data_IF_785246009251
#
_entry.id   IF_785246009251
#
_cell.length_a   1.000
_cell.length_b   1.000
_cell.length_c   1.000
_cell.angle_alpha   90.00
_cell.angle_beta   90.00
_cell.angle_gamma   90.00
#
_symmetry.space_group_name_H-M   'P 1'
#
loop_
_entity.id
_entity.type
_entity.pdbx_description
1 polymer ?
#
# COMPACT_ATOMS: atom_id res chain seq x y z
N UNK A 1 -28.30 -44.29 -21.22
CA UNK A 1 -26.52 -43.81 -21.19
C UNK A 1 -27.14 -42.42 -22.06
N UNK A 2 -26.90 -41.58 -21.79
CA UNK A 2 -26.72 -39.98 -21.72
C UNK A 2 -25.46 -39.96 -22.55
N UNK A 3 -25.90 -39.08 -24.14
CA UNK A 3 -24.86 -38.72 -24.73
C UNK A 3 -24.02 -37.63 -24.37
N UNK A 4 -22.93 -38.03 -23.63
CA UNK A 4 -22.05 -36.73 -22.66
C UNK A 4 -21.22 -36.56 -24.25
N UNK A 5 -20.94 -35.14 -24.22
CA UNK A 5 -20.10 -34.54 -25.32
C UNK A 5 -18.83 -33.97 -24.33
N UNK A 6 -17.65 -34.24 -25.63
CA UNK A 6 -16.21 -34.04 -25.16
C UNK A 6 -16.65 -31.93 -25.25
N UNK A 7 -16.74 -31.36 -24.33
CA UNK A 7 -15.72 -30.08 -24.83
C UNK A 7 -14.89 -29.50 -24.98
N UNK A 8 -14.49 -28.57 -25.80
CA UNK A 8 -13.37 -28.06 -26.03
C UNK A 8 -12.48 -27.05 -24.93
N UNK A 9 -11.32 -28.47 -25.06
CA UNK A 9 -10.65 -27.90 -23.89
C UNK A 9 -8.87 -26.92 -25.06
N UNK A 10 -9.36 -25.64 -24.67
CA UNK A 10 -7.76 -24.85 -25.09
C UNK A 10 -6.44 -25.02 -23.90
N UNK A 11 -5.50 -25.16 -24.73
CA UNK A 11 -4.10 -25.30 -24.25
C UNK A 11 -2.80 -24.49 -24.62
N UNK A 12 -1.67 -24.10 -23.40
CA UNK A 12 -0.83 -23.48 -23.76
C UNK A 12 -0.03 -24.26 -22.61
N UNK A 13 1.11 -23.90 -22.83
CA UNK A 13 2.38 -24.07 -21.94
C UNK A 13 3.89 -23.58 -21.83
N UNK A 14 4.44 -24.20 -20.52
CA UNK A 14 5.49 -22.81 -20.32
C UNK A 14 6.77 -24.26 -20.13
N UNK A 15 7.99 -24.14 -20.09
CA UNK A 15 8.77 -24.94 -19.62
C UNK A 15 8.33 -26.14 -18.39
N UNK A 16 7.34 -25.14 -17.27
CA UNK A 16 7.10 -25.97 -16.34
C UNK A 16 5.80 -26.24 -16.01
N UNK A 17 4.87 -25.22 -16.51
CA UNK A 17 3.38 -25.37 -16.20
C UNK A 17 2.87 -25.84 -17.77
N UNK A 18 1.54 -26.35 -17.44
CA UNK A 18 0.35 -26.57 -18.92
C UNK A 18 -0.73 -25.68 -17.79
N UNK A 19 -1.45 -25.15 -18.97
CA UNK A 19 -2.45 -24.43 -18.89
C UNK A 19 -3.34 -24.70 -19.72
N UNK A 20 -4.82 -24.92 -18.82
CA UNK A 20 -5.61 -25.78 -19.66
C UNK A 20 -7.07 -24.69 -19.80
N UNK A 21 -7.73 -24.55 -20.57
CA UNK A 21 -8.98 -23.67 -20.45
C UNK A 21 -10.40 -24.78 -21.03
N UNK A 22 -11.68 -24.91 -20.50
CA UNK A 22 -12.48 -25.61 -20.71
C UNK A 22 -13.65 -24.40 -21.51
N UNK A 23 -14.30 -24.57 -22.59
CA UNK A 23 -14.90 -24.07 -23.32
C UNK A 23 -16.72 -24.32 -23.23
N UNK A 24 -16.63 -24.05 -21.59
CA UNK A 24 -18.08 -24.43 -21.02
C UNK A 24 -18.41 -22.87 -19.98
N UNK A 25 -19.42 -22.51 -20.44
CA UNK A 25 -20.30 -20.93 -20.21
C UNK A 25 -20.74 -21.78 -18.77
N UNK A 26 -20.31 -21.33 -17.28
CA UNK A 26 -21.40 -21.50 -16.50
C UNK A 26 -21.60 -22.88 -15.79
N UNK A 27 -20.23 -23.58 -15.98
CA UNK A 27 -20.37 -24.91 -15.38
C UNK A 27 -21.35 -25.36 -14.43
N UNK A 28 -22.02 -26.18 -13.91
CA UNK A 28 -22.76 -26.99 -12.93
C UNK A 28 -22.27 -28.05 -12.59
N UNK A 29 -22.10 -28.84 -10.84
CA UNK A 29 -21.54 -30.50 -10.65
C UNK A 29 -20.79 -30.51 -11.08
N UNK A 30 -19.44 -29.79 -11.32
CA UNK A 30 -18.23 -30.05 -12.29
C UNK A 30 -17.37 -31.43 -10.93
N UNK A 31 -17.37 -32.32 -11.38
CA UNK A 31 -16.43 -32.86 -10.79
C UNK A 31 -14.92 -33.56 -11.60
N UNK A 32 -14.02 -32.94 -10.76
CA UNK A 32 -12.69 -32.98 -11.52
C UNK A 32 -11.85 -33.89 -10.56
N UNK A 33 -11.15 -35.16 -11.22
CA UNK A 33 -10.41 -36.03 -11.06
C UNK A 33 -8.86 -36.02 -11.71
N UNK A 34 -7.94 -36.05 -10.68
CA UNK A 34 -6.51 -36.02 -11.27
C UNK A 34 -5.86 -36.72 -10.75
N UNK A 35 -5.30 -37.43 -11.82
CA UNK A 35 -3.90 -38.61 -11.09
C UNK A 35 -2.94 -37.99 -12.13
N UNK A 36 -1.47 -38.98 -11.23
CA UNK A 36 -0.40 -38.21 -12.12
C UNK A 36 -0.02 -38.02 -13.54
N UNK A 37 -0.70 -39.13 -14.19
CA UNK A 37 -0.65 -39.09 -15.95
C UNK A 37 -2.35 -38.83 -16.52
N UNK A 38 -3.18 -38.27 -15.36
CA UNK A 38 -4.39 -38.51 -16.49
C UNK A 38 -5.17 -37.17 -15.49
N UNK A 39 -6.36 -36.99 -16.70
CA UNK A 39 -6.90 -35.91 -15.88
C UNK A 39 -8.90 -36.66 -16.17
N UNK A 40 -9.78 -36.78 -15.63
CA UNK A 40 -10.83 -36.95 -15.32
C UNK A 40 -12.07 -35.64 -15.28
N UNK A 41 -13.11 -35.19 -16.01
CA UNK A 41 -13.92 -34.07 -15.85
C UNK A 41 -14.79 -34.75 -16.45
N UNK A 42 -16.05 -34.41 -15.85
CA UNK A 42 -17.49 -34.44 -15.84
C UNK A 42 -18.19 -32.74 -14.96
N UNK A 43 -18.81 -32.61 -16.08
CA UNK A 43 -20.20 -31.40 -15.95
C UNK A 43 -21.04 -31.49 -16.57
N UNK A 44 -22.55 -30.33 -15.86
CA UNK A 44 -23.49 -30.18 -17.12
C UNK A 44 -23.57 -28.77 -16.86
N UNK A 45 -24.48 -28.20 -17.38
CA UNK A 45 -24.94 -27.38 -18.49
C UNK A 45 -26.31 -27.12 -18.18
N UNK A 46 -27.04 -26.27 -17.45
CA UNK A 46 -28.25 -26.25 -18.18
C UNK A 46 -29.07 -25.63 -18.95
N UNK A 47 -29.37 -25.90 -20.22
CA UNK A 47 -30.04 -25.28 -21.10
C UNK A 47 -31.62 -25.71 -21.41
N UNK A 48 -32.42 -24.94 -22.18
CA UNK A 48 -33.99 -24.84 -21.99
C UNK A 48 -34.09 -25.73 -22.55
N UNK A 49 -33.68 -26.90 -23.15
CA UNK A 49 -33.82 -28.27 -23.85
C UNK A 49 -33.87 -29.43 -22.60
N UNK A 50 -32.75 -28.77 -21.85
CA UNK A 50 -32.34 -29.91 -20.71
C UNK A 50 -31.29 -30.07 -20.58
N UNK A 51 -30.45 -30.41 -19.53
CA UNK A 51 -29.29 -30.31 -19.14
C UNK A 51 -28.33 -31.58 -20.17
N UNK A 52 -27.28 -30.31 -20.97
CA UNK A 52 -26.51 -30.96 -21.31
C UNK A 52 -25.31 -31.55 -20.54
N UNK A 53 -24.49 -32.52 -20.50
CA UNK A 53 -23.73 -33.29 -19.64
C UNK A 53 -22.55 -33.21 -20.63
N UNK A 54 -21.45 -32.89 -20.13
CA UNK A 54 -20.31 -32.99 -20.32
C UNK A 54 -19.23 -33.95 -19.83
N UNK A 55 -18.13 -34.84 -20.38
CA UNK A 55 -16.99 -35.80 -19.96
C UNK A 55 -16.10 -35.74 -20.89
N UNK A 56 -15.51 -35.97 -20.59
CA UNK A 56 -13.66 -36.55 -21.00
C UNK A 56 -12.54 -36.71 -19.85
N UNK A 57 -11.73 -38.02 -20.82
CA UNK A 57 -10.84 -38.33 -20.06
C UNK A 57 -9.78 -38.24 -20.69
N UNK A 58 -8.53 -37.22 -20.20
CA UNK A 58 -7.59 -36.80 -21.19
C UNK A 58 -6.25 -37.32 -20.19
N UNK A 59 -5.44 -38.48 -20.78
CA UNK A 59 -4.33 -38.66 -20.38
C UNK A 59 -3.31 -37.94 -21.41
N UNK A 60 -2.59 -37.18 -20.14
CA UNK A 60 -1.21 -36.69 -20.58
C UNK A 60 -0.24 -37.02 -21.25
N UNK A 61 0.57 -36.48 -21.67
CA UNK A 61 2.07 -36.58 -22.37
C UNK A 61 2.93 -37.42 -21.64
N UNK A 62 3.40 -36.52 -20.39
CA UNK A 62 3.97 -37.06 -19.60
C UNK A 62 3.57 -36.63 -17.65
N UNK A 63 3.89 -37.10 -16.66
CA UNK A 63 3.37 -37.10 -15.62
C UNK A 63 3.42 -35.64 -15.23
N UNK A 64 2.33 -35.29 -14.42
CA UNK A 64 2.15 -33.63 -13.38
C UNK A 64 2.22 -34.01 -12.05
N UNK A 65 2.79 -32.94 -11.51
CA UNK A 65 2.77 -32.85 -10.23
C UNK A 65 1.34 -32.68 -9.61
N UNK A 66 0.26 -33.57 -9.14
CA UNK A 66 -0.75 -33.41 -8.42
C UNK A 66 -0.94 -32.42 -7.42
N UNK A 67 -0.21 -32.52 -6.89
CA UNK A 67 0.11 -31.87 -5.07
C UNK A 67 0.13 -30.01 -5.95
N UNK A 68 0.72 -29.73 -7.12
CA UNK A 68 0.50 -28.43 -7.34
C UNK A 68 -0.09 -28.15 -8.21
N UNK A 69 -1.20 -28.72 -8.75
CA UNK A 69 -2.52 -28.89 -9.88
C UNK A 69 -3.51 -27.85 -9.00
N UNK A 70 -3.29 -26.66 -9.70
CA UNK A 70 -4.82 -25.40 -9.48
C UNK A 70 -5.72 -25.42 -10.70
N UNK A 71 -7.31 -25.12 -9.70
CA UNK A 71 -8.19 -24.59 -10.89
C UNK A 71 -8.93 -23.99 -10.19
N UNK A 72 -9.51 -22.60 -11.56
CA UNK A 72 -10.54 -21.72 -11.15
C UNK A 72 -10.95 -21.25 -11.94
N UNK A 73 -12.52 -21.00 -11.65
CA UNK A 73 -13.54 -20.21 -12.08
C UNK A 73 -13.42 -18.93 -12.81
N UNK A 74 -12.88 -18.71 -14.14
CA UNK A 74 -12.58 -17.22 -14.39
C UNK A 74 -13.87 -17.01 -15.72
N UNK A 75 -14.24 -15.77 -15.51
CA UNK A 75 -15.28 -15.17 -16.57
C UNK A 75 -16.61 -16.30 -17.31
N UNK A 76 -16.69 -17.12 -15.57
CA UNK A 76 -17.59 -18.44 -15.82
C UNK A 76 -17.05 -19.76 -17.02
N UNK A 77 -15.87 -19.93 -17.14
CA UNK A 77 -14.65 -20.67 -17.81
C UNK A 77 -13.73 -21.77 -16.66
N UNK A 78 -14.11 -22.25 -16.51
CA UNK A 78 -12.80 -23.21 -15.84
C UNK A 78 -11.21 -23.10 -16.60
N UNK A 79 -10.47 -22.32 -15.55
CA UNK A 79 -9.03 -23.13 -15.61
C UNK A 79 -7.74 -23.45 -15.06
N UNK A 80 -7.02 -24.34 -15.42
CA UNK A 80 -6.84 -25.12 -14.60
C UNK A 80 -5.00 -24.87 -15.16
N UNK A 81 -4.08 -24.57 -14.43
CA UNK A 81 -2.52 -24.57 -13.85
C UNK A 81 -2.44 -26.07 -13.67
N UNK A 82 -1.66 -26.79 -14.42
CA UNK A 82 -1.14 -28.28 -14.15
C UNK A 82 0.99 -27.97 -14.04
N UNK A 83 1.03 -28.44 -12.95
CA UNK A 83 2.50 -28.63 -12.73
C UNK A 83 3.05 -29.83 -13.29
N UNK A 84 4.35 -29.61 -14.17
CA UNK A 84 4.78 -30.03 -14.94
C UNK A 84 6.25 -31.48 -14.15
N UNK A 85 5.91 -32.34 -13.82
CA UNK A 85 7.40 -33.33 -13.17
C UNK A 85 8.67 -32.53 -13.51
N UNK A 86 8.60 -32.78 -14.77
CA UNK A 86 10.37 -32.24 -15.45
C UNK A 86 9.80 -31.51 -16.53
N UNK A 87 10.66 -30.34 -16.32
CA UNK A 87 10.93 -28.93 -16.50
C UNK A 87 11.23 -29.07 -18.08
N UNK A 88 10.40 -29.12 -19.14
CA UNK A 88 10.56 -29.40 -20.61
C UNK A 88 9.70 -28.96 -21.50
N UNK A 89 9.44 -28.62 -22.78
CA UNK A 89 8.09 -28.47 -23.76
C UNK A 89 7.90 -30.17 -23.58
N UNK A 90 6.29 -29.77 -23.60
CA UNK A 90 5.66 -31.37 -24.36
C UNK A 90 5.37 -31.03 -26.25
N UNK A 91 5.59 -31.55 -26.88
CA UNK A 91 5.20 -31.76 -28.42
C UNK A 91 4.02 -32.06 -28.10
N UNK A 92 2.98 -32.59 -27.76
CA UNK A 92 1.49 -32.37 -27.37
C UNK A 92 0.99 -32.39 -26.37
N UNK A 93 -0.58 -32.83 -25.91
CA UNK A 93 -0.76 -32.85 -24.75
C UNK A 93 -1.26 -34.17 -24.36
N UNK A 94 -1.89 -34.73 -25.16
CA UNK A 94 -2.22 -35.95 -24.87
C UNK A 94 -1.26 -37.26 -24.92
N UNK A 95 -1.02 -38.66 -24.71
CA UNK A 95 -0.24 -39.71 -24.58
C UNK A 95 -0.55 -40.15 -25.91
N UNK A 96 -1.65 -39.99 -27.29
CA UNK A 96 -2.39 -40.06 -28.04
C UNK A 96 -1.23 -39.61 -29.04
N UNK A 97 -1.12 -40.32 -30.48
CA UNK A 97 -0.02 -40.03 -32.03
C UNK A 97 -0.53 -38.26 -32.37
N UNK A 98 -2.18 -38.38 -32.15
CA UNK A 98 -2.54 -37.40 -32.62
C UNK A 98 -3.40 -37.02 -31.39
N UNK A 99 -3.56 -35.36 -31.16
CA UNK A 99 -4.04 -34.90 -29.82
C UNK A 99 -6.13 -35.07 -30.59
N UNK A 100 -6.76 -35.40 -29.88
CA UNK A 100 -8.08 -35.15 -30.16
C UNK A 100 -8.63 -33.95 -30.69
N UNK A 101 -10.05 -34.22 -31.66
CA UNK A 101 -10.07 -33.21 -32.08
C UNK A 101 -10.84 -31.88 -31.44
N UNK A 102 -10.84 -32.01 -30.25
CA UNK A 102 -11.89 -30.88 -29.13
C UNK A 102 -10.07 -30.37 -27.74
N UNK A 103 -8.80 -31.03 -28.02
CA UNK A 103 -8.04 -30.45 -27.82
C UNK A 103 -7.44 -29.40 -28.92
N UNK A 104 -7.55 -28.33 -28.39
CA UNK A 104 -7.20 -26.94 -29.34
C UNK A 104 -5.98 -26.09 -28.80
N UNK A 105 -5.05 -26.18 -29.89
CA UNK A 105 -3.86 -25.01 -29.03
C UNK A 105 -4.09 -23.75 -29.22
N UNK A 106 -4.03 -23.33 -27.81
CA UNK A 106 -4.31 -21.48 -27.40
C UNK A 106 -2.90 -20.95 -27.55
N UNK A 107 -3.16 -20.20 -28.87
CA UNK A 107 -2.59 -19.02 -29.61
C UNK A 107 -2.38 -17.55 -28.65
N UNK A 108 -3.39 -17.52 -27.94
CA UNK A 108 -3.61 -16.27 -26.87
C UNK A 108 -2.67 -17.21 -25.62
N UNK A 109 -1.85 -15.59 -25.30
CA UNK A 109 -0.44 -16.23 -24.26
C UNK A 109 -1.10 -16.32 -23.09
N UNK A 110 -2.05 -17.18 -22.48
CA UNK A 110 -2.15 -17.70 -21.56
C UNK A 110 -0.71 -18.21 -20.54
N UNK A 111 -0.37 -17.19 -20.34
CA UNK A 111 0.59 -17.23 -19.17
C UNK A 111 0.31 -16.80 -17.85
N UNK A 112 0.44 -17.15 -16.84
CA UNK A 112 0.63 -16.84 -15.46
C UNK A 112 0.79 -15.72 -15.05
N UNK A 113 1.10 -14.54 -15.89
CA UNK A 113 1.01 -13.04 -16.07
C UNK A 113 0.21 -12.48 -16.35
N UNK A 114 -0.37 -13.20 -17.25
CA UNK A 114 -2.31 -12.44 -18.31
C UNK A 114 -3.51 -13.27 -17.09
N UNK A 115 -3.16 -14.35 -16.45
CA UNK A 115 -3.82 -14.72 -14.72
C UNK A 115 -3.78 -13.62 -13.86
N UNK A 116 -2.43 -13.38 -13.34
CA UNK A 116 -2.13 -12.08 -12.67
C UNK A 116 -2.73 -10.43 -12.69
N UNK A 117 -2.60 -10.17 -14.10
CA UNK A 117 -2.80 -8.98 -14.63
C UNK A 117 -4.68 -8.32 -14.35
N UNK A 118 -4.95 -9.78 -14.89
CA UNK A 118 -6.76 -9.22 -14.49
C UNK A 118 -7.05 -9.13 -12.92
N UNK A 119 -6.35 -9.95 -12.26
CA UNK A 119 -6.44 -9.29 -10.61
C UNK A 119 -6.31 -7.94 -10.25
N UNK A 120 -6.65 -7.15 -11.01
CA UNK A 120 -6.93 -5.91 -9.68
C UNK A 120 -8.67 -5.21 -9.03
N UNK A 121 -9.11 -6.55 -9.39
CA UNK A 121 -10.56 -6.41 -8.64
C UNK A 121 -11.33 -7.38 -8.30
N UNK A 122 -10.56 -8.40 -6.92
CA UNK A 122 -11.04 -9.36 -6.35
C UNK A 122 -9.92 -10.12 -6.70
N UNK A 123 -9.61 -10.71 -5.42
CA UNK A 123 -8.85 -11.61 -4.58
C UNK A 123 -9.68 -13.00 -5.17
N UNK A 124 -9.37 -14.01 -5.97
CA UNK A 124 -10.17 -15.37 -5.73
C UNK A 124 -9.42 -16.31 -4.84
N UNK A 125 -9.87 -16.72 -4.09
CA UNK A 125 -9.34 -17.68 -3.33
C UNK A 125 -8.84 -18.97 -4.16
N UNK A 126 -7.56 -19.87 -4.27
CA UNK A 126 -7.11 -20.20 -5.22
C UNK A 126 -7.24 -21.66 -4.23
N UNK A 127 -8.61 -22.09 -4.57
CA UNK A 127 -8.73 -23.58 -3.76
C UNK A 127 -7.74 -24.61 -4.87
N UNK A 128 -6.77 -25.00 -3.01
CA UNK A 128 -5.84 -25.85 -4.02
C UNK A 128 -6.73 -27.45 -3.78
N UNK A 129 -6.63 -28.17 -5.19
CA UNK A 129 -7.28 -29.31 -5.11
C UNK A 129 -7.00 -30.03 -3.34
N UNK A 130 -6.14 -30.15 -2.57
CA UNK A 130 -5.78 -31.18 -1.80
C UNK A 130 -6.86 -30.84 -0.36
N UNK A 131 -7.98 -29.53 -0.38
CA UNK A 131 -8.82 -29.38 0.18
C UNK A 131 -10.15 -29.54 0.33
N UNK A 132 -10.42 -30.27 -1.49
CA UNK A 132 -11.82 -30.76 -1.73
C UNK A 132 -11.51 -31.98 -1.42
N UNK A 133 -10.32 -32.90 -1.31
CA UNK A 133 -10.45 -34.25 -0.91
C UNK A 133 -11.00 -34.41 0.28
N UNK A 134 -10.60 -33.27 0.71
CA UNK A 134 -11.23 -33.54 2.72
C UNK A 134 -12.60 -33.87 2.77
N UNK A 135 -13.16 -32.75 2.45
CA UNK A 135 -14.53 -32.77 1.85
C UNK A 135 -15.08 -34.20 1.54
N UNK A 136 -14.37 -35.13 0.73
CA UNK A 136 -15.45 -36.07 0.13
C UNK A 136 -14.63 -37.58 0.83
N UNK A 137 -13.48 -37.93 1.64
CA UNK A 137 -13.54 -38.56 2.19
C UNK A 137 -14.19 -39.23 3.70
N UNK A 138 -15.30 -37.47 4.11
CA UNK A 138 -15.99 -38.19 5.21
C UNK A 138 -17.09 -38.69 5.27
N UNK A 139 -17.69 -39.71 3.55
CA UNK A 139 -18.87 -40.77 3.76
C UNK A 139 -18.48 -41.96 3.61
N UNK A 140 -16.97 -42.33 3.87
CA UNK A 140 -16.43 -43.39 3.97
C UNK A 140 -15.54 -44.00 4.96
N UNK A 141 -16.49 -45.05 6.08
CA UNK A 141 -15.54 -45.30 6.95
C UNK A 141 -14.98 -44.82 8.28
N UNK A 142 -15.98 -43.76 9.12
CA UNK A 142 -15.46 -43.35 10.16
C UNK A 142 -14.87 -44.30 11.74
N UNK A 143 -15.05 -45.88 11.48
CA UNK A 143 -14.72 -46.70 12.39
C UNK A 143 -13.27 -47.31 12.39
N UNK A 144 -12.46 -46.96 11.51
CA UNK A 144 -11.27 -47.01 11.26
C UNK A 144 -9.75 -46.69 11.36
N UNK A 145 -10.34 -44.90 11.47
CA UNK A 145 -9.80 -44.13 11.68
C UNK A 145 -9.32 -43.63 13.35
N UNK A 146 -9.75 -44.27 13.74
CA UNK A 146 -9.32 -43.46 15.46
C UNK A 146 -8.32 -44.49 15.79
N UNK A 147 -6.77 -45.03 15.59
CA UNK A 147 -6.07 -45.77 15.73
C UNK A 147 -4.98 -45.52 14.98
N UNK A 148 -4.67 -44.35 13.86
CA UNK A 148 -3.59 -44.50 13.60
C UNK A 148 -3.34 -43.27 13.84
N UNK A 149 -1.70 -43.14 14.73
CA UNK A 149 -0.95 -41.80 14.48
C UNK A 149 -0.83 -41.16 13.54
N UNK A 150 -1.54 -39.72 13.04
CA UNK A 150 -1.25 -39.35 11.63
C UNK A 150 0.60 -38.31 12.03
N UNK A 151 0.55 -38.64 12.91
CA UNK A 151 2.06 -38.55 13.01
C UNK A 151 3.16 -39.30 12.45
N UNK A 152 2.75 -40.23 12.30
CA UNK A 152 3.82 -41.79 11.90
C UNK A 152 3.62 -41.64 10.49
N UNK A 153 2.38 -41.40 10.01
CA UNK A 153 2.24 -41.42 8.54
C UNK A 153 2.64 -40.41 7.40
N UNK A 154 2.83 -39.29 8.16
CA UNK A 154 3.16 -37.78 7.21
C UNK A 154 3.63 -36.84 8.31
N UNK A 155 5.07 -37.21 8.74
CA UNK A 155 5.85 -36.27 9.71
C UNK A 155 6.05 -35.18 9.09
N UNK A 156 6.31 -34.90 7.57
CA UNK A 156 6.50 -33.39 7.06
C UNK A 156 5.35 -32.24 6.64
N UNK A 157 4.44 -33.34 7.04
CA UNK A 157 2.94 -32.67 6.22
C UNK A 157 3.06 -31.66 7.61
N UNK A 158 2.85 -32.31 9.14
CA UNK A 158 2.40 -31.39 10.17
C UNK A 158 3.53 -30.70 10.45
N UNK A 159 4.87 -30.71 10.33
CA UNK A 159 6.35 -29.79 10.23
C UNK A 159 5.56 -28.31 9.21
N UNK A 160 5.16 -28.85 8.30
CA UNK A 160 4.76 -27.89 7.21
C UNK A 160 2.97 -26.86 7.69
N UNK A 161 2.74 -27.78 8.15
CA UNK A 161 1.40 -26.84 8.63
C UNK A 161 1.39 -26.12 9.62
N UNK A 162 2.34 -26.62 11.28
CA UNK A 162 2.80 -26.23 12.06
C UNK A 162 3.99 -24.71 11.61
N UNK A 163 4.88 -25.15 10.84
CA UNK A 163 5.31 -23.41 10.11
C UNK A 163 4.26 -22.71 9.41
N UNK A 164 3.30 -23.36 8.68
CA UNK A 164 2.31 -22.13 8.08
C UNK A 164 1.73 -21.21 9.00
N UNK A 165 0.88 -22.08 10.33
CA UNK A 165 0.52 -21.92 11.50
C UNK A 165 1.55 -20.93 12.09
N UNK A 166 2.59 -20.87 12.52
CA UNK A 166 3.33 -20.20 13.25
C UNK A 166 4.08 -18.70 12.10
N UNK A 167 3.96 -18.82 11.10
CA UNK A 167 3.88 -17.91 9.75
C UNK A 167 2.84 -16.49 9.84
N UNK A 168 1.43 -17.79 10.41
CA UNK A 168 0.36 -17.08 10.16
C UNK A 168 0.00 -16.33 11.84
N UNK A 169 0.85 -16.74 13.22
CA UNK A 169 0.51 -15.91 13.83
C UNK A 169 1.40 -15.16 14.18
N UNK A 170 2.82 -14.93 13.41
CA UNK A 170 3.80 -13.91 13.51
C UNK A 170 3.24 -12.72 12.52
N UNK A 171 2.24 -12.78 11.41
CA UNK A 171 2.04 -12.18 10.51
C UNK A 171 0.56 -11.22 11.73
N UNK A 172 0.01 -11.76 12.57
CA UNK A 172 -1.24 -11.48 13.26
C UNK A 172 -0.67 -10.36 14.00
N UNK A 173 0.63 -11.03 14.89
CA UNK A 173 1.22 -9.82 15.94
C UNK A 173 2.00 -8.70 14.95
N UNK A 174 2.05 -8.66 14.29
CA UNK A 174 2.86 -8.00 13.05
C UNK A 174 2.07 -6.84 12.93
N UNK A 175 0.40 -7.14 12.66
CA UNK A 175 -0.66 -5.81 11.84
C UNK A 175 -1.10 -5.73 13.53
N UNK A 176 -1.61 -6.20 14.66
CA UNK A 176 -1.99 -5.74 15.62
C UNK A 176 -0.97 -4.87 16.40
N UNK A 177 0.29 -5.04 16.26
CA UNK A 177 1.80 -3.85 16.78
C UNK A 177 0.90 -2.39 15.82
N UNK A 178 1.19 -2.84 14.24
CA UNK A 178 1.18 -1.74 13.31
C UNK A 178 -0.31 -1.41 13.95
N UNK A 179 -1.12 -1.22 13.75
CA UNK A 179 -2.12 -1.25 14.20
C UNK A 179 -2.72 -0.24 15.45
N UNK A 180 -1.94 -1.02 16.75
CA UNK A 180 -2.06 -0.13 17.79
C UNK A 180 -0.73 1.16 17.57
N UNK A 181 0.24 1.05 16.84
CA UNK A 181 1.22 2.29 16.68
C UNK A 181 0.17 3.34 16.00
N UNK A 182 -0.43 2.78 14.65
CA UNK A 182 -0.90 4.03 13.90
C UNK A 182 -2.31 4.25 15.07
N UNK A 183 -2.46 4.16 15.38
CA UNK A 183 -3.95 4.27 16.85
C UNK A 183 -3.34 5.27 17.51
N UNK A 184 -2.37 5.18 18.37
CA UNK A 184 -1.20 5.85 19.21
C UNK A 184 -0.93 7.48 18.62
N UNK A 185 -0.19 7.11 17.36
CA UNK A 185 0.25 8.10 16.56
C UNK A 185 -1.07 9.17 16.36
N UNK A 186 -2.30 8.28 16.12
CA UNK A 186 -3.69 9.49 15.47
C UNK A 186 -4.01 9.78 16.62
N UNK A 187 -4.33 9.09 18.24
CA UNK A 187 -4.65 9.99 19.39
C UNK A 187 -3.45 11.05 19.44
N UNK A 188 -2.35 11.23 19.25
CA UNK A 188 -1.36 11.88 19.89
C UNK A 188 -1.59 12.89 18.98
N UNK A 189 -1.31 12.80 18.07
CA UNK A 189 -2.09 14.41 16.88
C UNK A 189 -3.41 14.82 16.95
N UNK A 190 -4.37 14.41 16.91
CA UNK A 190 -5.59 14.67 17.18
C UNK A 190 -5.82 15.23 18.56
N UNK A 191 -4.97 14.59 19.28
CA UNK A 191 -4.70 15.35 21.05
C UNK A 191 -4.00 17.12 20.78
N UNK A 192 -3.22 16.47 19.75
CA UNK A 192 -2.39 18.21 20.03
C UNK A 192 -3.49 18.93 19.16
N UNK A 193 -4.18 18.70 18.66
CA UNK A 193 -5.13 19.71 17.31
C UNK A 193 -5.94 20.31 18.76
N UNK A 194 -6.77 18.95 19.32
CA UNK A 194 -7.84 19.76 20.40
C UNK A 194 -7.03 20.68 21.07
N UNK A 195 -6.20 20.58 21.97
CA UNK A 195 -5.71 21.60 22.81
C UNK A 195 -5.62 22.86 22.25
N UNK A 196 -4.82 22.76 20.59
CA UNK A 196 -4.55 24.11 19.83
C UNK A 196 -5.86 24.73 19.89
N UNK A 197 -6.81 23.75 19.65
CA UNK A 197 -8.15 24.59 19.35
C UNK A 197 -9.09 25.14 20.71
N UNK A 198 -8.98 24.75 21.30
CA UNK A 198 -9.47 25.09 22.60
C UNK A 198 -8.81 26.17 22.86
N UNK A 199 -7.45 26.11 23.11
CA UNK A 199 -6.65 27.51 23.20
C UNK A 199 -7.12 28.36 22.81
N UNK A 200 -6.52 28.35 21.21
CA UNK A 200 -7.55 29.36 20.33
C UNK A 200 -8.63 29.84 20.38
N UNK A 201 -9.59 28.85 20.86
CA UNK A 201 -10.80 29.25 20.91
C UNK A 201 -11.54 30.49 22.10
N UNK A 202 -10.39 30.50 23.53
CA UNK A 202 -10.42 30.51 24.84
C UNK A 202 -9.75 31.88 24.24
N UNK A 203 -8.42 32.08 24.26
CA UNK A 203 -7.36 33.39 24.41
C UNK A 203 -7.04 33.75 22.80
N UNK A 204 -7.88 33.48 21.87
CA UNK A 204 -7.97 33.64 20.71
C UNK A 204 -6.31 33.98 20.22
N UNK A 205 -6.37 34.90 18.94
CA UNK A 205 -4.92 34.98 18.53
C UNK A 205 -3.27 34.88 19.58
N UNK A 206 -3.45 35.80 20.78
CA UNK A 206 -2.36 35.50 22.07
C UNK A 206 -2.19 33.98 21.81
N UNK A 207 -3.06 32.99 21.59
CA UNK A 207 -2.43 31.72 22.15
C UNK A 207 -1.65 30.80 21.04
N UNK A 208 -1.66 31.66 20.15
CA UNK A 208 -0.63 31.14 19.01
C UNK A 208 1.07 31.50 19.44
N UNK A 209 1.14 32.55 20.10
CA UNK A 209 2.59 32.41 21.13
C UNK A 209 2.76 31.90 22.29
N UNK A 210 2.11 31.12 22.79
CA UNK A 210 2.16 30.44 23.51
C UNK A 210 2.06 28.62 23.10
N UNK A 211 1.63 28.04 21.76
CA UNK A 211 2.09 27.10 21.52
C UNK A 211 2.85 26.00 21.30
N UNK A 212 3.70 26.35 21.64
CA UNK A 212 5.37 25.45 21.50
C UNK A 212 5.02 25.42 23.42
N UNK A 213 4.86 25.83 23.99
CA UNK A 213 4.92 25.46 25.65
C UNK A 213 3.86 24.54 25.72
N UNK A 214 2.75 24.71 25.38
CA UNK A 214 1.38 24.15 25.82
C UNK A 214 1.61 22.86 24.67
N UNK A 215 1.83 22.51 23.65
CA UNK A 215 2.04 21.29 22.91
C UNK A 215 3.41 21.13 22.33
N UNK A 216 4.36 21.47 22.50
CA UNK A 216 5.42 21.28 21.94
C UNK A 216 6.24 19.62 22.51
N UNK A 217 5.88 20.18 23.79
CA UNK A 217 6.47 18.49 24.63
C UNK A 217 5.90 16.81 23.93
N UNK A 218 4.41 17.49 23.96
CA UNK A 218 3.94 16.12 23.25
C UNK A 218 4.44 16.03 21.72
N UNK A 219 4.28 17.14 21.02
CA UNK A 219 4.53 17.13 19.60
C UNK A 219 5.72 16.21 19.08
N UNK A 220 7.15 16.73 19.76
CA UNK A 220 8.53 16.43 20.56
C UNK A 220 8.37 14.63 20.25
N UNK A 221 7.80 14.48 21.03
CA UNK A 221 7.44 12.71 21.67
C UNK A 221 6.76 12.08 20.31
N UNK A 222 5.68 12.74 20.05
CA UNK A 222 5.16 12.12 18.86
C UNK A 222 5.95 11.88 17.55
N UNK A 223 6.81 12.69 17.35
CA UNK A 223 7.64 13.15 15.97
C UNK A 223 8.90 12.42 16.47
N UNK A 224 9.39 12.05 17.91
CA UNK A 224 10.25 11.00 17.92
C UNK A 224 9.81 9.41 17.64
N UNK A 225 8.63 9.38 17.81
CA UNK A 225 7.99 7.97 17.40
C UNK A 225 7.52 7.22 16.47
N UNK A 226 7.61 9.03 15.18
CA UNK A 226 7.68 8.55 13.98
C UNK A 226 8.93 7.92 13.27
N UNK A 227 10.11 8.40 14.22
CA UNK A 227 11.33 7.52 13.56
C UNK A 227 11.18 5.79 13.62
N UNK A 228 10.10 4.72 14.19
CA UNK A 228 9.66 3.64 14.02
C UNK A 228 9.52 3.65 12.36
N UNK A 229 8.58 4.79 11.52
CA UNK A 229 8.18 4.32 10.34
C UNK A 229 9.71 3.76 9.49
N UNK A 230 10.63 4.59 9.90
CA UNK A 230 11.91 4.29 9.47
C UNK A 230 12.18 3.07 9.76
N UNK A 231 12.18 2.42 11.22
CA UNK A 231 12.71 0.66 11.47
C UNK A 231 11.46 -0.03 10.95
N UNK A 232 10.21 0.19 10.25
CA UNK A 232 8.79 -1.20 10.35
C UNK A 232 9.60 -1.65 8.92
N UNK A 233 10.25 -1.06 7.74
CA UNK A 233 10.83 -1.37 6.51
C UNK A 233 11.68 -2.58 6.73
N UNK A 234 12.79 -1.57 7.62
CA UNK A 234 13.97 -1.96 7.82
C UNK A 234 14.10 -3.84 8.29
N UNK A 235 13.02 -3.50 9.59
CA UNK A 235 12.95 -5.40 10.07
C UNK A 235 11.64 -5.75 9.40
N UNK A 236 11.70 -5.30 8.17
CA UNK A 236 10.37 -6.28 7.36
C UNK A 236 8.35 -6.04 8.31
N UNK A 237 8.33 -5.15 8.81
CA UNK A 237 7.23 -4.77 9.56
C UNK A 237 6.08 -4.55 8.20
N UNK A 238 6.92 -3.55 7.79
CA UNK A 238 6.14 -3.15 6.41
C UNK A 238 6.68 -3.28 4.98
N UNK A 239 6.66 -3.34 3.60
CA UNK A 239 6.90 -2.95 2.45
C UNK A 239 7.16 -2.27 2.02
N UNK A 240 8.74 -1.44 1.48
CA UNK A 240 8.97 -0.12 0.99
C UNK A 240 10.24 0.54 1.32
N UNK A 241 10.70 1.12 0.72
CA UNK A 241 11.95 1.66 0.87
C UNK A 241 11.64 2.77 2.20
N UNK A 242 12.83 2.47 2.99
CA UNK A 242 13.25 3.31 4.38
C UNK A 242 13.64 4.71 4.13
N UNK A 243 14.61 5.02 3.13
CA UNK A 243 15.03 6.51 2.59
C UNK A 243 13.67 7.34 2.99
N UNK A 244 12.53 7.03 2.21
CA UNK A 244 11.20 7.54 2.02
C UNK A 244 10.93 8.25 3.19
N UNK A 245 10.65 7.18 4.30
CA UNK A 245 10.31 7.79 5.53
C UNK A 245 11.45 8.65 6.12
N UNK A 246 12.45 8.32 6.46
CA UNK A 246 13.89 9.13 6.99
C UNK A 246 13.90 10.34 6.44
N UNK A 247 13.75 10.12 5.37
CA UNK A 247 13.85 12.34 4.86
C UNK A 247 12.72 12.76 5.28
N UNK A 248 11.42 12.29 4.77
CA UNK A 248 10.50 13.11 5.58
C UNK A 248 9.93 13.17 7.49
N UNK A 249 10.54 12.47 8.02
CA UNK A 249 10.42 12.47 9.50
C UNK A 249 12.16 13.00 9.90
N UNK A 250 13.31 12.78 9.48
CA UNK A 250 14.05 13.52 9.23
C UNK A 250 14.45 15.02 9.34
N UNK A 251 13.53 15.30 8.02
CA UNK A 251 13.20 17.05 7.76
C UNK A 251 12.53 17.50 9.10
N UNK A 252 11.46 16.82 9.32
CA UNK A 252 10.48 17.15 10.38
C UNK A 252 11.60 17.94 11.90
N UNK A 253 11.92 16.75 12.02
CA UNK A 253 12.77 16.62 13.25
C UNK A 253 13.62 17.64 13.65
N UNK A 254 14.42 17.71 12.02
CA UNK A 254 15.45 18.85 11.92
C UNK A 254 14.52 20.72 12.39
N UNK A 255 13.64 20.32 11.71
CA UNK A 255 12.81 22.32 11.71
C UNK A 255 12.31 22.01 13.12
N UNK A 256 12.05 20.95 13.93
CA UNK A 256 11.43 21.09 14.97
C UNK A 256 12.52 21.02 16.34
N UNK A 257 13.77 20.20 16.14
CA UNK A 257 14.68 20.37 17.34
C UNK A 257 16.40 21.62 16.87
N UNK A 258 15.99 21.30 15.41
CA UNK A 258 17.20 22.60 15.40
C UNK A 258 16.43 23.69 14.90
N UNK A 259 15.78 24.25 14.43
CA UNK A 259 15.19 25.00 14.24
C UNK A 259 14.28 26.00 15.31
N UNK A 260 13.43 25.24 15.95
CA UNK A 260 12.29 25.90 17.16
C UNK A 260 12.77 25.27 18.32
N UNK A 261 13.04 24.42 18.87
CA UNK A 261 13.52 24.04 19.90
C UNK A 261 14.81 24.86 20.69
N UNK A 262 15.91 24.82 19.55
CA UNK A 262 17.20 25.68 20.24
C UNK A 262 16.88 27.36 20.06
N UNK A 263 15.79 27.63 19.72
CA UNK A 263 15.90 29.25 19.50
C UNK A 263 14.69 29.19 20.34
N UNK A 264 14.74 29.95 21.28
CA UNK A 264 13.30 30.51 22.22
C UNK A 264 12.95 31.39 21.24
N UNK A 265 13.39 32.34 20.91
CA UNK A 265 12.64 33.72 20.04
C UNK A 265 11.64 32.81 18.59
N UNK A 266 12.11 31.92 18.58
CA UNK A 266 11.26 31.41 17.18
C UNK A 266 9.81 30.70 18.15
N UNK A 267 10.03 30.22 18.74
CA UNK A 267 8.83 29.45 19.31
C UNK A 267 7.50 30.09 19.62
N UNK A 268 8.10 31.43 20.04
CA UNK A 268 6.57 32.15 20.44
C UNK A 268 6.58 33.22 18.93
N UNK A 269 6.77 32.39 17.88
CA UNK A 269 6.46 33.30 16.71
C UNK A 269 4.95 32.39 16.10
N UNK A 270 3.78 33.13 15.94
CA UNK A 270 2.93 32.21 14.92
C UNK A 270 2.52 31.53 14.14
N UNK A 271 4.01 31.30 13.25
CA UNK A 271 4.32 30.64 12.29
C UNK A 271 4.61 29.14 12.65
N UNK A 272 4.84 28.84 14.23
CA UNK A 272 4.99 27.74 14.54
C UNK A 272 3.44 26.70 15.15
N UNK A 273 2.68 27.75 15.78
CA UNK A 273 1.20 27.65 15.46
C UNK A 273 0.68 26.81 14.17
N UNK A 274 1.11 27.42 13.28
CA UNK A 274 0.33 27.05 11.66
C UNK A 274 1.33 26.24 11.60
N UNK A 275 2.05 25.80 11.41
CA UNK A 275 3.18 24.25 11.52
C UNK A 275 2.41 23.26 11.95
N UNK A 276 2.94 23.18 13.60
CA UNK A 276 2.17 22.42 13.83
C UNK A 276 0.37 21.66 13.83
N UNK A 277 0.08 22.55 13.62
CA UNK A 277 -1.79 22.88 12.83
C UNK A 277 -1.60 21.71 11.78
N UNK A 278 -1.00 22.34 10.72
CA UNK A 278 -0.52 21.81 9.44
C UNK A 278 -0.14 20.56 9.40
N UNK A 279 0.91 19.75 10.51
CA UNK A 279 1.71 18.72 10.67
C UNK A 279 0.40 17.89 11.09
N UNK A 280 -0.32 18.17 12.25
CA UNK A 280 -1.17 17.58 12.75
C UNK A 280 -2.14 16.99 12.10
N UNK A 281 -2.51 18.11 10.99
CA UNK A 281 -4.36 17.76 10.41
C UNK A 281 -3.72 16.98 9.18
N UNK A 282 -2.33 16.73 8.62
CA UNK A 282 -2.28 15.67 7.85
C UNK A 282 -2.09 14.43 8.22
N UNK A 283 -1.49 14.27 9.63
CA UNK A 283 -1.31 13.29 10.35
C UNK A 283 -2.47 12.29 10.89
N UNK A 284 -3.50 13.16 11.15
CA UNK A 284 -4.63 12.67 11.39
C UNK A 284 -5.74 12.25 10.04
N UNK A 285 -4.87 12.35 8.63
CA UNK A 285 -5.73 11.64 7.83
C UNK A 285 -5.13 10.51 7.52
N UNK A 286 -3.58 10.53 7.60
CA UNK A 286 -2.80 9.62 7.17
C UNK A 286 -3.25 8.71 8.00
N UNK A 287 -3.00 8.57 9.60
CA UNK A 287 -2.91 7.36 10.50
C UNK A 287 -4.44 6.69 10.05
N UNK A 288 -5.41 7.04 10.15
CA UNK A 288 -6.52 6.26 9.76
C UNK A 288 -6.91 5.61 8.69
N UNK A 289 -5.89 6.15 7.28
CA UNK A 289 -6.14 5.34 6.65
C UNK A 289 -5.13 4.48 6.34
N UNK A 290 -4.05 4.19 7.39
CA UNK A 290 -3.28 3.06 7.29
C UNK A 290 -3.73 2.08 8.14
N UNK A 291 -4.77 2.10 8.93
CA UNK A 291 -5.47 1.46 9.87
C UNK A 291 -6.58 0.76 8.82
N UNK A 292 -6.83 1.53 8.15
CA UNK A 292 -7.78 0.53 7.33
C UNK A 292 -7.26 -0.40 6.20
N UNK A 293 -6.35 -0.11 6.07
CA UNK A 293 -5.72 -0.73 4.56
C UNK A 293 -4.82 -2.16 5.69
N UNK A 294 -4.53 -1.71 7.03
CA UNK A 294 -3.88 -2.84 7.55
C UNK A 294 -5.13 -3.86 8.06
N UNK A 295 -6.67 -3.36 7.98
CA UNK A 295 -7.71 -4.40 8.60
C UNK A 295 -8.45 -4.57 7.18
N UNK A 296 -8.26 -4.33 6.17
CA UNK A 296 -8.31 -4.52 4.61
C UNK A 296 -9.97 -4.40 4.20
N UNK A 297 -10.22 -3.13 5.00
CA UNK A 297 -11.36 -2.67 4.96
C UNK A 297 -10.96 -1.08 4.12
N UNK A 298 -12.27 -0.88 3.14
CA UNK A 298 -11.99 0.21 1.90
C UNK A 298 -13.31 1.05 2.44
N UNK A 299 -12.73 2.32 2.90
CA UNK A 299 -13.63 3.32 3.19
C UNK A 299 -13.42 3.80 2.13
N UNK A 300 -14.15 3.98 1.26
CA UNK A 300 -13.83 5.38 0.05
C UNK A 300 -13.83 6.87 0.41
N UNK A 301 -14.21 7.03 1.87
CA UNK A 301 -14.09 9.15 2.06
C UNK A 301 -12.94 8.90 2.69
N UNK A 302 -12.27 8.15 3.26
CA UNK A 302 -10.90 8.09 4.39
C UNK A 302 -9.64 8.05 3.04
N UNK A 303 -10.17 7.31 2.27
CA UNK A 303 -9.16 6.38 1.06
C UNK A 303 -9.14 8.49 0.03
N UNK A 304 -10.39 8.97 0.03
CA UNK A 304 -10.17 10.24 -0.72
C UNK A 304 -9.50 11.27 -0.08
N UNK A 305 -9.94 11.51 1.19
CA UNK A 305 -9.36 12.42 2.09
C UNK A 305 -7.75 12.29 2.08
N UNK A 306 -7.28 11.57 2.17
CA UNK A 306 -5.85 10.40 2.42
C UNK A 306 -5.35 11.51 1.14
N UNK A 307 -5.74 11.01 -0.32
CA UNK A 307 -5.12 11.25 -1.26
C UNK A 307 -5.87 13.04 -1.95
N UNK A 308 -6.43 13.63 -1.14
CA UNK A 308 -6.53 14.83 -1.45
C UNK A 308 -6.25 16.21 -0.42
N UNK A 309 -6.45 15.75 1.00
CA UNK A 309 -6.02 16.59 1.77
C UNK A 309 -4.51 17.17 1.73
N UNK A 310 -3.83 16.77 1.28
CA UNK A 310 -2.09 16.73 1.28
C UNK A 310 -1.73 18.07 0.07
N UNK A 311 -3.18 18.08 -0.69
CA UNK A 311 -2.91 19.19 -1.64
C UNK A 311 -3.14 21.10 -0.86
N UNK A 312 -3.77 21.06 -0.46
CA UNK A 312 -3.38 22.21 0.39
C UNK A 312 -2.72 22.59 1.38
N UNK A 313 -2.31 21.23 1.96
CA UNK A 313 -1.75 21.44 3.91
C UNK A 313 -0.06 21.17 2.95
N UNK A 314 0.01 20.51 2.23
CA UNK A 314 2.00 20.16 1.59
C UNK A 314 2.80 21.49 1.44
N UNK A 315 1.72 22.37 0.83
CA UNK A 315 2.35 23.87 0.37
C UNK A 315 2.31 24.81 1.77
N UNK A 316 0.84 24.89 2.47
CA UNK A 316 1.32 25.70 3.65
C UNK A 316 2.15 25.15 4.72
N UNK A 317 2.45 23.54 4.78
CA UNK A 317 3.87 23.13 5.36
C UNK A 317 5.01 23.70 5.05
N UNK A 318 5.25 23.37 3.82
CA UNK A 318 6.31 23.54 3.16
C UNK A 318 6.56 25.51 3.08
N UNK A 319 5.60 26.70 3.48
CA UNK A 319 6.22 27.78 3.20
C UNK A 319 5.99 27.93 5.18
N UNK A 320 5.32 27.44 5.99
CA UNK A 320 5.53 27.47 7.29
C UNK A 320 7.42 27.40 7.75
N UNK A 321 7.82 26.20 7.00
CA UNK A 321 8.92 25.65 7.54
C UNK A 321 9.70 26.55 6.60
N UNK A 322 9.53 26.69 5.45
CA UNK A 322 10.42 28.06 4.95
C UNK A 322 10.77 29.20 5.82
N UNK A 323 9.28 29.72 6.51
CA UNK A 323 9.86 31.10 7.24
C UNK A 323 10.17 31.01 8.07
N UNK A 324 10.36 29.68 8.84
CA UNK A 324 10.94 29.56 9.80
C UNK A 324 12.20 29.31 9.69
N UNK A 325 13.02 28.57 8.75
CA UNK A 325 14.22 28.36 8.24
C UNK A 325 15.04 29.94 8.13
N UNK A 326 14.11 31.11 7.13
CA UNK A 326 14.42 32.42 6.94
C UNK A 326 14.86 33.35 8.01
N UNK A 327 13.95 32.65 9.42
CA UNK A 327 13.87 33.74 10.44
C UNK A 327 14.64 33.00 11.47
N UNK A 328 15.33 31.94 11.37
CA UNK A 328 16.56 31.83 12.05
C UNK A 328 18.04 32.18 11.36
N UNK A 329 17.84 31.82 10.42
CA UNK A 329 19.29 32.40 9.86
C UNK A 329 19.84 33.64 10.55
N UNK A 330 19.32 35.05 10.65
CA UNK A 330 19.92 36.24 11.60
C UNK A 330 19.88 35.70 13.29
N UNK A 331 19.60 34.40 13.64
CA UNK A 331 19.26 34.39 15.10
C UNK A 331 20.55 33.16 15.18
N UNK A 332 21.19 32.40 14.31
CA UNK A 332 21.97 31.82 14.19
C UNK A 332 23.16 32.45 13.94
N UNK A 333 23.46 33.80 13.04
CA UNK A 333 24.37 34.70 13.14
C UNK A 333 24.92 35.22 14.14
N UNK A 334 23.71 35.51 15.06
CA UNK A 334 24.33 36.10 16.47
C UNK A 334 24.41 35.55 17.32
N UNK A 335 23.93 33.91 16.92
CA UNK A 335 24.30 32.95 18.74
C UNK A 335 25.30 32.30 18.12
N UNK A 336 26.08 32.25 17.12
CA UNK A 336 27.10 30.90 16.69
C UNK A 336 26.58 29.85 16.52
N UNK A 337 25.61 29.39 17.40
CA UNK A 337 25.32 27.69 17.55
C UNK A 337 25.44 27.35 16.14
N UNK A 338 25.89 25.86 16.26
CA UNK A 338 25.78 24.88 15.42
C UNK A 338 26.97 24.82 14.44
N UNK A 339 27.84 25.99 14.43
CA UNK A 339 28.79 26.54 13.70
C UNK A 339 30.49 26.27 13.92
N UNK A 340 31.49 25.27 12.95
CA UNK A 340 31.88 24.77 13.26
C UNK A 340 33.24 25.06 13.01
N UNK A 341 34.11 25.97 13.62
CA UNK A 341 35.49 27.13 13.25
C UNK A 341 36.20 26.40 13.30
N UNK A 342 37.64 27.01 12.59
CA UNK A 342 38.86 26.39 12.72
C UNK A 342 39.65 27.22 12.89
N UNK A 343 40.53 26.78 13.99
CA UNK A 343 41.41 25.34 14.08
C UNK A 343 40.76 24.33 14.65
N UNK A 344 40.36 23.33 14.54
CA UNK A 344 39.56 22.03 15.01
C UNK A 344 40.78 20.69 14.62
N UNK A 345 40.52 19.70 15.74
CA UNK A 345 40.62 18.83 14.83
C UNK A 345 40.40 17.61 13.76
N UNK A 346 39.31 18.14 13.40
CA UNK A 346 38.83 17.47 12.38
C UNK A 346 39.23 18.21 10.88
N UNK A 347 39.89 19.47 11.02
CA UNK A 347 40.35 20.09 9.53
C UNK A 347 38.80 20.55 8.56
N UNK A 348 37.67 20.85 9.08
CA UNK A 348 36.63 20.78 8.65
C UNK A 348 35.73 22.69 9.56
N UNK A 349 35.43 22.96 8.44
CA UNK A 349 34.91 24.36 8.87
C UNK A 349 33.33 24.28 8.15
N UNK A 350 32.18 24.77 9.50
CA UNK A 350 30.28 24.06 9.09
C UNK A 350 30.08 25.68 9.57
N UNK A 351 29.42 26.64 8.64
CA UNK A 351 28.48 27.51 8.88
C UNK A 351 27.50 27.20 9.06
N UNK A 352 26.71 27.09 9.68
CA UNK A 352 25.00 26.90 9.90
C UNK A 352 24.02 27.65 8.68
N UNK A 353 24.18 29.42 9.02
CA UNK A 353 23.49 30.05 8.44
C UNK A 353 23.78 30.47 6.80
N UNK A 354 25.01 30.08 6.42
CA UNK A 354 25.31 29.69 4.86
C UNK A 354 24.90 28.68 4.39
N UNK A 355 24.94 27.77 5.27
CA UNK A 355 24.19 26.36 4.77
C UNK A 355 22.68 26.25 4.56
N UNK A 356 21.96 27.20 5.53
CA UNK A 356 20.32 27.42 5.04
C UNK A 356 20.62 28.30 4.33
N UNK A 357 21.16 29.31 3.26
CA UNK A 357 21.02 30.16 2.52
C UNK A 357 21.12 29.41 1.04
N UNK A 358 21.51 28.37 1.02
CA UNK A 358 22.48 27.45 0.25
C UNK A 358 20.90 26.83 0.13
N UNK A 359 20.44 25.73 1.42
CA UNK A 359 19.21 25.36 1.12
C UNK A 359 18.31 25.46 0.70
N UNK A 360 17.45 27.07 1.49
CA UNK A 360 16.60 27.27 0.59
C UNK A 360 16.58 27.90 -0.80
N UNK A 361 18.09 28.47 -1.42
CA UNK A 361 17.89 28.41 -2.77
C UNK A 361 17.87 27.63 -3.41
N UNK A 362 18.80 26.67 -3.03
CA UNK A 362 19.00 25.24 -4.15
C UNK A 362 18.08 24.62 -3.77
N UNK A 363 17.69 23.61 -2.80
CA UNK A 363 17.29 22.35 -2.47
C UNK A 363 15.48 22.79 -2.35
N UNK A 364 15.48 23.91 -1.69
CA UNK A 364 13.72 24.17 -1.06
C UNK A 364 12.73 23.85 -2.05
N UNK A 365 12.81 24.83 -3.11
CA UNK A 365 11.63 24.70 -3.93
C UNK A 365 11.62 23.14 -5.26
N UNK A 366 13.19 22.76 -5.60
CA UNK A 366 13.35 21.48 -5.98
C UNK A 366 12.47 20.29 -5.28
N UNK A 367 12.74 20.10 -3.92
CA UNK A 367 11.73 19.43 -2.57
C UNK A 367 10.88 19.32 -2.69
N UNK A 368 10.25 20.74 -2.83
CA UNK A 368 8.33 21.04 -2.91
C UNK A 368 8.28 20.47 -4.02
N UNK A 369 8.66 20.84 -5.31
CA UNK A 369 8.11 20.21 -6.66
C UNK A 369 8.02 18.63 -6.96
N UNK A 370 9.16 17.85 -6.44
CA UNK A 370 9.65 16.69 -6.24
C UNK A 370 8.14 15.72 -5.43
N UNK A 371 8.50 16.18 -4.64
CA UNK A 371 7.22 15.92 -3.39
C UNK A 371 5.49 15.62 -4.02
N UNK A 372 5.22 17.11 -4.38
CA UNK A 372 3.56 17.59 -4.76
C UNK A 372 3.85 16.86 -5.91
N UNK A 373 4.95 16.42 -6.86
CA UNK A 373 4.91 15.39 -8.33
C UNK A 373 4.54 13.80 -7.81
N UNK A 374 5.36 13.64 -6.46
CA UNK A 374 4.88 12.09 -6.24
C UNK A 374 3.48 12.27 -5.61
N UNK A 375 3.35 12.89 -4.85
CA UNK A 375 1.96 12.94 -4.26
C UNK A 375 0.77 12.95 -5.10
N UNK A 376 1.01 13.36 -6.25
CA UNK A 376 -0.10 13.76 -7.26
C UNK A 376 0.03 12.57 -8.15
N UNK A 377 0.73 11.50 -8.34
CA UNK A 377 1.10 10.51 -9.02
C UNK A 377 0.72 9.66 -8.35
N UNK A 378 0.59 9.39 -6.99
CA UNK A 378 0.50 8.40 -6.14
C UNK A 378 -1.54 8.63 -6.34
N UNK A 379 -1.77 10.16 -5.89
CA UNK A 379 -2.92 9.93 -6.32
C UNK A 379 -3.95 9.52 -7.06
N UNK A 380 -3.48 10.08 -8.27
CA UNK A 380 -3.64 9.32 -10.15
C UNK A 380 -3.77 7.96 -10.09
N UNK A 381 -2.81 6.99 -9.76
CA UNK A 381 -2.37 5.94 -9.31
C UNK A 381 -4.03 5.09 -8.02
N UNK A 382 -4.33 5.89 -7.08
CA UNK A 382 -5.53 5.12 -6.32
C UNK A 382 -6.92 5.44 -6.60
N UNK A 383 -7.27 7.00 -7.40
CA UNK A 383 -8.31 7.20 -7.70
C UNK A 383 -8.30 7.81 -8.68
N UNK A 384 -8.08 8.17 -9.96
CA UNK A 384 -7.82 7.94 -11.39
C UNK A 384 -8.14 6.74 -12.12
N UNK A 385 -9.48 7.09 -12.98
CA UNK A 385 -9.69 6.49 -13.87
C UNK A 385 -9.42 5.71 -15.07
N UNK A 386 -8.62 4.57 -15.61
CA UNK A 386 -8.16 4.22 -16.38
C UNK A 386 -7.71 4.70 -17.67
N UNK A 387 -8.57 5.11 -18.26
CA UNK A 387 -8.25 5.84 -19.44
C UNK A 387 -7.54 7.52 -19.57
N UNK A 388 -7.81 8.10 -18.04
CA UNK A 388 -6.87 9.25 -17.77
C UNK A 388 -5.52 8.83 -17.50
N UNK A 389 -5.45 7.92 -16.65
CA UNK A 389 -4.11 7.58 -16.20
C UNK A 389 -2.64 7.86 -17.31
N UNK A 390 -3.25 7.63 -18.35
CA UNK A 390 -1.96 7.23 -19.62
C UNK A 390 -1.84 8.61 -19.83
N UNK A 391 -3.23 9.35 -19.87
CA UNK A 391 -2.85 11.25 -20.78
C UNK A 391 -2.69 11.92 -19.90
N UNK A 392 -2.50 12.03 -18.70
CA UNK A 392 -1.58 13.06 -17.77
C UNK A 392 -0.69 12.99 -17.08
N UNK A 393 -0.34 11.98 -17.81
CA UNK A 393 1.47 11.11 -17.35
C UNK A 393 2.29 11.90 -18.48
N UNK A 394 1.97 12.18 -19.53
CA UNK A 394 2.71 13.36 -19.90
C UNK A 394 2.67 14.72 -20.29
N UNK A 395 1.70 15.35 -19.64
CA UNK A 395 0.90 16.95 -19.90
C UNK A 395 1.54 17.72 -18.28
N UNK A 396 1.67 16.53 -16.97
CA UNK A 396 1.35 16.99 -15.75
C UNK A 396 2.19 17.85 -14.79
N UNK A 397 3.58 18.15 -15.64
CA UNK A 397 4.61 18.95 -14.95
C UNK A 397 4.43 19.97 -14.66
N UNK A 398 4.24 20.98 -15.75
CA UNK A 398 4.46 22.31 -15.93
C UNK A 398 2.69 23.11 -15.70
N UNK A 399 1.89 22.09 -16.23
CA UNK A 399 0.39 22.42 -15.72
C UNK A 399 -0.07 22.48 -14.07
N UNK A 400 0.94 21.76 -13.75
CA UNK A 400 0.51 21.51 -11.93
C UNK A 400 1.42 22.17 -11.16
N UNK A 401 2.78 23.12 -11.74
CA UNK A 401 3.32 23.52 -10.92
C UNK A 401 2.43 25.19 -11.12
N UNK A 402 2.22 25.71 -12.21
CA UNK A 402 1.52 27.00 -12.39
C UNK A 402 0.53 26.90 -11.38
N UNK A 403 -0.37 25.43 -11.57
CA UNK A 403 -1.67 25.79 -10.55
C UNK A 403 -1.22 26.09 -8.80
N UNK A 404 -0.52 25.26 -8.75
CA UNK A 404 0.20 24.97 -7.32
C UNK A 404 0.47 26.75 -6.90
N UNK A 405 1.56 27.24 -7.63
CA UNK A 405 2.02 28.73 -7.60
C UNK A 405 0.79 29.41 -7.75
N UNK A 406 -0.12 29.74 -8.24
CA UNK A 406 -1.21 30.12 -8.35
C UNK A 406 -2.01 30.06 -7.00
N UNK A 407 -2.01 28.83 -6.57
CA UNK A 407 -2.49 27.94 -5.35
C UNK A 407 -1.82 28.88 -3.82
N UNK A 408 -0.60 28.85 -3.75
CA UNK A 408 0.29 29.55 -3.40
C UNK A 408 0.22 30.73 -2.93
N UNK A 409 0.16 31.54 -4.24
CA UNK A 409 -0.58 33.13 -3.98
C UNK A 409 -1.25 33.34 -3.75
N UNK A 410 -2.87 32.31 -4.10
CA UNK A 410 -3.73 32.61 -3.65
C UNK A 410 -3.77 32.34 -2.10
N UNK A 411 -3.45 31.67 -1.59
CA UNK A 411 -2.98 31.37 0.11
C UNK A 411 -2.38 32.58 0.78
N UNK A 412 -1.33 33.01 0.23
CA UNK A 412 -0.61 34.57 0.69
C UNK A 412 -1.39 35.66 0.58
N UNK A 413 -2.09 35.83 -0.36
CA UNK A 413 -3.64 36.68 0.17
C UNK A 413 -4.08 36.80 0.87
N UNK A 414 -5.10 35.38 0.57
CA UNK A 414 -6.18 34.90 1.82
C UNK A 414 -5.60 35.04 3.37
N UNK A 415 -4.13 34.66 3.49
CA UNK A 415 -3.65 35.25 4.95
C UNK A 415 -3.31 36.54 5.19
N UNK A 416 -2.95 37.38 3.50
CA UNK A 416 -2.84 38.61 4.23
C UNK A 416 -4.14 39.22 4.21
N UNK A 417 -5.11 39.01 3.69
CA UNK A 417 -6.70 39.58 3.90
C UNK A 417 -7.05 38.93 5.41
N UNK A 418 -6.82 37.83 5.36
CA UNK A 418 -7.63 37.19 6.98
C UNK A 418 -6.43 38.19 7.69
N UNK A 419 -5.27 38.15 7.98
CA UNK A 419 -4.53 39.12 8.80
C UNK A 419 -5.30 40.31 9.04
N UNK A 420 -5.73 41.30 7.44
CA UNK A 420 -6.21 42.68 7.70
C UNK A 420 -7.34 42.60 8.33
N UNK A 421 -8.05 41.73 7.98
CA UNK A 421 -9.61 41.33 7.96
C UNK A 421 -9.56 41.50 10.13
N UNK A 422 -9.04 40.56 10.21
CA UNK A 422 -8.57 40.39 11.92
C UNK A 422 -8.24 41.65 12.66
N UNK A 423 -7.25 42.10 11.94
CA UNK A 423 -6.79 43.58 12.43
C UNK A 423 -7.98 44.48 12.55
N UNK A 424 -8.75 44.99 11.58
CA UNK A 424 -9.86 45.71 11.53
C UNK A 424 -11.20 45.46 12.09
N UNK A 425 -11.45 44.11 12.23
CA UNK A 425 -12.33 43.91 13.70
C UNK A 425 -11.85 44.15 14.93
N UNK A 426 -10.83 43.78 15.29
CA UNK A 426 -9.96 44.25 16.78
C UNK A 426 -10.15 46.15 16.54
N UNK A 427 -9.63 46.62 15.43
CA UNK A 427 -9.77 48.20 15.54
C UNK A 427 -10.92 48.95 15.88
N UNK A 428 -11.87 48.06 15.65
CA UNK A 428 -13.75 48.54 15.77
C UNK A 428 -14.52 48.56 16.88
N UNK A 429 -13.04 47.96 17.70
CA UNK A 429 -13.68 47.55 19.05
C UNK A 429 -13.04 48.54 20.34
N UNK A 430 -11.60 48.97 19.87
CA UNK A 430 -11.19 50.41 20.28
C UNK A 430 -12.29 51.69 20.02
#
# INVERSE_FOLDING_TARGET
>A
MSNAQSPKVYWNQTNSDIYLRIDINNPQGSEIHFEDDSMQFSAFKPDENGPINYYFNLKFYKQTDRRENVYELIDQQLQFILRKQTEEKWPRLSTEDTDPSWIIPDSDKMTKKSLCNEKKTSKPEFKKLSEEYAGLNNKFHMEDFEKRDINEDYPHMYDKLHKEELGYRREDYKKVYLVFYNLFQFIGFLYILIIMGIKYSRDGPDSMKETYKSVGSLLKFVQLMQFLEVMHPIFGYTRGNPLIPFVQVGGRAFILFVMIESEVRMQTKPVVFYLFFVWSLVEIFRYPYYITQLLKVNIPLITWLRYTVWIPLYPMGFLCEGIIVLRNIPYFEESQKYNVALPNPWNFSFHLPTFLRIYLLIFFLPALYMMMSHMNRARYEKLGKTKERKIIQQNLGFKFFVINFCLIAGFCIFFKWMGNTVKNFFDLHE
#
